data_IF_915118429579
#
_entry.id   IF_915118429579
#
_cell.length_a   1.000
_cell.length_b   1.000
_cell.length_c   1.000
_cell.angle_alpha   90.00
_cell.angle_beta   90.00
_cell.angle_gamma   90.00
#
_symmetry.space_group_name_H-M   'P 1'
#
loop_
_entity.id
_entity.type
_entity.pdbx_description
1 polymer ?
#
# COMPACT_ATOMS: atom_id res chain seq x y z
N UNK A 1 50.41 -5.54 -11.54
CA UNK A 1 50.74 -5.61 -12.90
C UNK A 1 49.42 -6.11 -13.42
N UNK A 2 48.39 -5.44 -14.10
CA UNK A 2 48.15 -4.55 -15.11
C UNK A 2 47.87 -6.11 -16.11
N UNK A 3 47.03 -6.52 -17.57
CA UNK A 3 46.03 -5.17 -18.08
C UNK A 3 45.06 -6.05 -19.11
N UNK A 4 44.05 -5.98 -18.96
CA UNK A 4 43.50 -5.32 -19.78
C UNK A 4 42.52 -6.27 -20.77
N UNK A 5 41.70 -6.11 -22.08
CA UNK A 5 41.80 -5.86 -23.23
C UNK A 5 40.60 -7.26 -23.97
N UNK A 6 39.70 -7.57 -24.84
CA UNK A 6 38.97 -5.95 -25.42
C UNK A 6 37.98 -6.57 -26.16
N UNK A 7 36.81 -5.84 -26.22
CA UNK A 7 35.51 -6.43 -27.47
C UNK A 7 36.57 -5.55 -28.98
N UNK A 8 35.82 -6.21 -30.35
CA UNK A 8 36.15 -5.12 -31.17
C UNK A 8 34.71 -4.09 -31.39
N UNK A 9 34.96 -2.82 -31.57
CA UNK A 9 34.14 -1.92 -32.20
C UNK A 9 33.66 -2.08 -33.28
N UNK A 10 32.84 -1.63 -34.32
CA UNK A 10 32.58 -1.45 -35.18
C UNK A 10 31.58 -0.03 -35.26
N UNK A 11 32.09 0.76 -35.99
CA UNK A 11 32.22 3.08 -36.34
C UNK A 11 31.36 2.29 -37.51
N UNK A 12 30.45 3.30 -37.92
CA UNK A 12 29.92 3.54 -39.13
C UNK A 12 29.07 4.74 -39.14
N UNK A 13 29.38 6.62 -39.09
CA UNK A 13 28.51 7.31 -39.35
C UNK A 13 28.38 7.17 -40.63
N UNK A 14 26.90 7.89 -41.34
CA UNK A 14 27.06 8.70 -42.32
C UNK A 14 25.66 9.64 -42.29
N UNK A 15 24.98 10.74 -41.98
CA UNK A 15 24.53 11.09 -42.72
C UNK A 15 22.97 11.21 -43.28
N UNK A 16 22.12 12.00 -43.10
CA UNK A 16 20.78 12.27 -43.35
C UNK A 16 20.45 12.88 -45.10
N UNK A 17 19.76 12.59 -45.41
CA UNK A 17 19.41 13.15 -46.89
C UNK A 17 17.73 12.58 -47.47
N UNK A 18 16.88 13.83 -47.28
CA UNK A 18 15.50 13.49 -47.68
C UNK A 18 15.98 13.60 -49.45
N UNK A 19 15.20 13.34 -50.35
CA UNK A 19 14.46 13.71 -51.44
C UNK A 19 14.19 12.86 -52.61
N UNK A 20 12.21 12.87 -52.39
CA UNK A 20 12.07 12.57 -53.94
C UNK A 20 12.27 11.36 -55.20
N UNK A 21 10.52 11.15 -55.06
CA UNK A 21 10.26 10.91 -57.01
C UNK A 21 10.42 9.15 -56.86
N UNK A 22 9.59 8.63 -57.07
CA UNK A 22 9.62 7.53 -58.28
C UNK A 22 7.91 6.56 -58.21
N UNK A 23 6.91 6.41 -58.86
CA UNK A 23 6.17 5.65 -58.56
C UNK A 23 6.10 4.60 -59.43
N UNK A 24 5.56 3.57 -59.17
CA UNK A 24 5.03 2.37 -60.16
C UNK A 24 3.77 2.05 -59.44
N UNK A 25 2.83 2.31 -60.72
CA UNK A 25 1.31 1.13 -60.59
C UNK A 25 1.50 0.16 -60.16
N UNK A 26 0.82 -0.81 -59.75
CA UNK A 26 0.42 -1.88 -59.74
C UNK A 26 -1.79 -1.91 -58.88
N UNK A 27 -2.61 -1.55 -59.89
CA UNK A 27 -3.74 -1.86 -59.36
C UNK A 27 -3.41 -3.11 -59.04
N UNK A 28 -4.31 -3.59 -57.69
CA UNK A 28 -5.39 -4.50 -57.38
C UNK A 28 -5.99 -4.93 -56.15
N UNK A 29 -7.18 -4.97 -56.24
CA UNK A 29 -7.79 -5.46 -54.60
C UNK A 29 -7.60 -4.31 -53.34
N UNK A 30 -9.36 -3.90 -53.17
CA UNK A 30 -9.28 -3.00 -51.99
C UNK A 30 -10.08 -4.27 -50.87
N UNK A 31 -9.29 -4.56 -50.17
CA UNK A 31 -8.99 -5.12 -48.60
C UNK A 31 -9.25 -4.48 -47.68
N UNK A 32 -10.08 -4.27 -47.26
CA UNK A 32 -10.87 -3.07 -45.94
C UNK A 32 -9.89 -3.59 -44.68
N UNK A 33 -8.87 -3.47 -44.29
CA UNK A 33 -8.42 -3.56 -43.09
C UNK A 33 -7.92 -1.92 -42.45
N UNK A 34 -9.12 -1.87 -41.83
CA UNK A 34 -8.74 -1.06 -40.69
C UNK A 34 -7.98 -1.41 -39.73
N UNK A 35 -6.20 -0.83 -39.81
CA UNK A 35 -5.67 -0.44 -38.99
C UNK A 35 -6.27 0.24 -37.72
N UNK A 36 -6.70 -0.79 -36.87
CA UNK A 36 -7.07 -0.24 -35.63
C UNK A 36 -5.94 0.13 -34.90
N UNK A 37 -6.07 1.34 -34.67
CA UNK A 37 -4.49 1.94 -33.70
C UNK A 37 -4.64 0.80 -32.18
N UNK A 38 -2.94 0.41 -32.01
CA UNK A 38 -3.14 -0.46 -30.70
C UNK A 38 -3.51 0.18 -29.41
N UNK A 39 -3.74 1.30 -29.34
CA UNK A 39 -4.30 2.17 -28.53
C UNK A 39 -5.76 2.46 -27.56
N UNK A 40 -6.35 1.81 -28.24
CA UNK A 40 -7.97 1.47 -28.04
C UNK A 40 -8.18 0.65 -27.09
N UNK A 41 -7.11 -0.74 -27.72
CA UNK A 41 -7.22 -1.84 -26.59
C UNK A 41 -6.42 -1.94 -25.55
N UNK A 42 -5.26 -1.13 -25.37
CA UNK A 42 -5.22 -0.75 -23.71
C UNK A 42 -5.61 0.06 -23.26
N UNK A 43 -6.49 0.88 -23.74
CA UNK A 43 -7.36 1.93 -23.28
C UNK A 43 -8.99 1.21 -22.04
N UNK A 44 -9.48 0.26 -22.80
CA UNK A 44 -10.29 -0.48 -22.62
C UNK A 44 -9.81 -1.84 -21.25
N UNK A 45 -8.66 -2.55 -21.60
CA UNK A 45 -7.89 -2.96 -20.70
C UNK A 45 -7.79 -2.28 -18.95
N UNK A 46 -7.53 -1.50 -19.40
CA UNK A 46 -6.76 -0.50 -18.53
C UNK A 46 -8.13 0.09 -17.76
N UNK A 47 -8.91 0.20 -18.26
CA UNK A 47 -10.43 1.11 -17.82
C UNK A 47 -11.02 -0.64 -16.71
N UNK A 48 -11.02 -1.72 -17.29
CA UNK A 48 -11.26 -2.81 -17.03
C UNK A 48 -10.59 -3.36 -15.83
N UNK A 49 -9.16 -3.12 -15.46
CA UNK A 49 -8.59 -3.07 -14.00
C UNK A 49 -8.43 -2.06 -13.67
N UNK A 50 -9.34 -0.89 -13.59
CA UNK A 50 -9.02 -0.09 -12.72
C UNK A 50 -10.42 -0.45 -11.99
N UNK A 51 -11.64 -0.38 -13.12
CA UNK A 51 -13.11 -1.11 -12.60
C UNK A 51 -12.81 -2.04 -11.25
N UNK A 52 -12.43 -3.06 -11.92
CA UNK A 52 -12.04 -4.23 -10.86
C UNK A 52 -11.06 -3.58 -9.44
N UNK A 53 -10.32 -3.01 -9.76
CA UNK A 53 -9.25 -2.32 -8.27
C UNK A 53 -10.61 -1.72 -7.59
N UNK A 54 -11.22 -0.99 -8.43
CA UNK A 54 -11.79 0.47 -7.54
C UNK A 54 -13.34 -1.00 -6.66
N UNK A 55 -13.61 -2.08 -7.75
CA UNK A 55 -14.64 -2.67 -6.67
C UNK A 55 -13.87 -3.66 -5.72
N UNK A 56 -12.70 -3.63 -5.63
CA UNK A 56 -11.89 -4.78 -4.60
C UNK A 56 -11.56 -3.36 -3.62
N UNK A 57 -11.88 -2.17 -3.83
CA UNK A 57 -11.68 -1.24 -2.87
C UNK A 57 -12.66 -1.09 -2.14
N UNK A 58 -13.65 -0.78 -3.14
CA UNK A 58 -15.60 -0.51 -1.93
C UNK A 58 -15.68 -2.05 -1.82
N UNK A 59 -14.90 -3.17 -1.32
CA UNK A 59 -15.80 -4.90 -1.21
C UNK A 59 -14.17 -4.63 0.37
N UNK A 60 -13.46 -3.65 0.58
CA UNK A 60 -12.23 -3.96 1.05
C UNK A 60 -13.05 -3.69 2.86
N UNK A 61 -12.26 -4.65 3.79
CA UNK A 61 -12.69 -4.70 5.13
C UNK A 61 -11.10 -4.42 5.96
N UNK A 62 -11.53 -3.48 6.84
CA UNK A 62 -10.22 -2.66 7.77
C UNK A 62 -10.41 -3.48 8.96
N UNK A 63 -9.73 -3.55 9.80
CA UNK A 63 -9.89 -4.29 11.25
C UNK A 63 -9.61 -2.68 11.90
N UNK A 64 -9.60 -2.98 13.56
CA UNK A 64 -9.63 -1.83 13.97
C UNK A 64 -8.95 -2.47 15.88
N UNK A 65 -8.16 -1.96 16.23
CA UNK A 65 -7.29 -3.06 17.53
C UNK A 65 -6.87 -1.72 18.42
N UNK A 66 -7.52 -2.08 19.86
CA UNK A 66 -6.91 -1.59 20.47
C UNK A 66 -5.41 -2.09 21.28
N UNK A 67 -4.40 -0.66 20.58
CA UNK A 67 -3.27 -0.43 21.15
C UNK A 67 -2.34 -0.28 22.71
N UNK A 68 -2.67 -1.51 23.89
CA UNK A 68 -2.40 -1.43 24.88
C UNK A 68 -0.76 -1.35 25.50
N UNK A 69 -0.68 -0.82 26.16
CA UNK A 69 1.09 -0.54 26.62
C UNK A 69 1.57 0.60 25.61
N UNK A 70 1.27 1.33 24.71
CA UNK A 70 1.87 1.89 24.25
C UNK A 70 1.00 2.76 24.07
N UNK A 71 1.85 4.46 23.81
CA UNK A 71 1.33 5.54 24.17
C UNK A 71 1.62 6.61 23.26
N UNK A 72 2.22 6.29 21.97
CA UNK A 72 2.36 7.48 20.86
C UNK A 72 2.78 6.03 19.28
N UNK A 73 2.55 6.95 18.51
CA UNK A 73 2.94 6.47 17.14
C UNK A 73 4.37 6.09 16.51
N UNK A 74 4.83 6.78 17.21
CA UNK A 74 6.68 6.75 17.53
C UNK A 74 7.09 5.79 18.36
N UNK A 75 6.39 5.35 19.43
CA UNK A 75 6.69 4.11 20.28
C UNK A 75 6.38 2.88 19.42
N UNK A 76 4.98 2.90 18.86
CA UNK A 76 4.91 1.94 17.90
C UNK A 76 5.72 1.57 16.86
N UNK A 77 6.20 2.01 15.92
CA UNK A 77 7.15 2.28 15.40
C UNK A 77 8.71 1.76 15.42
N UNK A 78 9.22 2.54 17.02
CA UNK A 78 10.21 1.70 17.48
C UNK A 78 10.25 0.54 17.78
N UNK A 79 8.97 -0.13 18.48
CA UNK A 79 8.65 -1.50 19.25
C UNK A 79 9.15 -2.52 17.71
N UNK A 80 8.28 -1.67 16.23
CA UNK A 80 7.92 -2.78 15.34
C UNK A 80 9.41 -2.36 14.64
N UNK A 81 10.46 -1.85 14.52
CA UNK A 81 11.19 -1.56 13.94
C UNK A 81 12.45 -2.58 14.60
N UNK A 82 12.11 -2.34 16.41
CA UNK A 82 13.49 -3.46 16.62
C UNK A 82 12.89 -5.04 16.85
N UNK A 83 11.78 -5.09 16.82
CA UNK A 83 11.74 -6.77 15.96
C UNK A 83 11.46 -7.15 15.45
N UNK A 84 11.28 -6.59 14.43
CA UNK A 84 12.19 -6.74 12.18
C UNK A 84 13.83 -6.44 12.87
N UNK A 85 14.94 -6.29 13.77
CA UNK A 85 15.79 -6.66 13.67
C UNK A 85 16.29 -7.55 14.35
N UNK A 86 15.41 -8.08 15.34
CA UNK A 86 15.64 -9.26 16.33
C UNK A 86 15.31 -10.40 15.04
N UNK A 87 14.34 -10.25 14.30
CA UNK A 87 14.04 -11.47 13.27
C UNK A 87 15.07 -11.94 12.31
N UNK A 88 15.64 -10.27 11.70
CA UNK A 88 17.19 -10.30 10.59
C UNK A 88 18.08 -10.95 11.59
N UNK A 89 18.26 -10.78 12.81
CA UNK A 89 19.61 -10.94 13.41
C UNK A 89 19.38 -12.98 14.14
N UNK A 90 18.43 -13.36 13.27
CA UNK A 90 17.56 -15.00 13.84
C UNK A 90 17.76 -15.56 12.60
N UNK A 91 17.90 -15.05 11.33
CA UNK A 91 17.80 -15.46 10.22
C UNK A 91 16.16 -15.57 9.33
N UNK A 92 15.34 -14.45 9.69
CA UNK A 92 14.06 -14.79 9.46
C UNK A 92 13.97 -13.51 8.64
N UNK A 93 13.03 -13.45 8.23
CA UNK A 93 12.30 -12.77 7.40
C UNK A 93 11.91 -11.03 8.38
N UNK A 94 12.33 -10.04 7.82
CA UNK A 94 11.93 -9.19 8.48
C UNK A 94 10.43 -8.44 8.50
N UNK A 95 10.13 -8.79 8.70
CA UNK A 95 8.06 -8.68 8.88
C UNK A 95 7.73 -8.35 10.13
N UNK A 96 6.39 -7.46 9.78
CA UNK A 96 6.00 -7.15 10.99
C UNK A 96 4.78 -7.90 11.24
N UNK A 97 4.76 -8.81 12.42
CA UNK A 97 3.79 -10.04 12.49
C UNK A 97 3.06 -10.00 13.70
N UNK A 98 2.00 -9.75 13.89
CA UNK A 98 0.96 -8.86 14.62
C UNK A 98 0.25 -10.32 15.11
N UNK A 99 0.28 -11.00 16.77
CA UNK A 99 -0.41 -12.37 16.79
C UNK A 99 -1.41 -11.68 17.07
N UNK A 100 -2.65 -12.47 16.64
CA UNK A 100 -4.53 -12.39 17.24
C UNK A 100 -4.66 -14.00 17.38
N UNK A 101 -5.57 -14.45 18.55
CA UNK A 101 -5.83 -15.73 19.04
C UNK A 101 -6.96 -15.65 18.10
N UNK A 102 -7.79 -15.30 17.15
CA UNK A 102 -8.81 -15.74 16.21
C UNK A 102 -8.62 -15.10 14.81
N UNK A 103 -8.76 -16.19 14.18
CA UNK A 103 -8.81 -15.62 12.88
C UNK A 103 -9.75 -14.84 12.31
N UNK A 104 -9.82 -13.90 11.51
CA UNK A 104 -10.79 -12.72 10.85
C UNK A 104 -11.57 -13.89 9.35
N UNK A 105 -12.68 -13.63 9.36
CA UNK A 105 -13.47 -14.45 8.66
C UNK A 105 -13.55 -13.88 7.19
N UNK A 106 -13.34 -12.47 7.25
CA UNK A 106 -13.35 -11.79 5.65
C UNK A 106 -11.89 -11.84 5.44
N UNK A 107 -11.11 -12.86 5.88
CA UNK A 107 -9.94 -12.75 5.28
C UNK A 107 -10.03 -12.47 3.79
N UNK A 108 -10.60 -12.51 2.93
CA UNK A 108 -10.15 -12.75 1.32
C UNK A 108 -10.69 -11.06 1.23
N UNK A 109 -11.15 -10.51 2.04
CA UNK A 109 -11.66 -8.88 1.81
C UNK A 109 -10.33 -7.84 2.24
N UNK A 110 -9.60 -8.52 3.21
CA UNK A 110 -8.76 -8.01 4.36
C UNK A 110 -7.00 -7.87 3.71
N UNK A 111 -6.96 -8.86 3.07
CA UNK A 111 -5.35 -9.63 2.51
C UNK A 111 -4.94 -8.80 1.39
N UNK A 112 -4.20 -7.65 1.07
CA UNK A 112 -4.10 -6.77 0.26
C UNK A 112 -4.77 -5.82 -0.12
N UNK A 113 -6.04 -5.81 0.47
CA UNK A 113 -7.02 -4.53 0.06
C UNK A 113 -7.34 -3.50 1.70
N UNK A 114 -7.03 -4.41 2.81
CA UNK A 114 -7.22 -3.81 3.91
C UNK A 114 -6.48 -3.48 4.68
N UNK A 115 -6.10 -2.47 5.84
CA UNK A 115 -5.79 -2.24 6.86
C UNK A 115 -5.86 -2.50 8.56
N UNK A 116 -4.85 -2.47 9.36
CA UNK A 116 -5.27 -2.55 10.62
C UNK A 116 -5.37 -1.24 10.88
N UNK A 117 -6.10 -0.77 11.61
CA UNK A 117 -6.08 0.83 12.31
C UNK A 117 -5.95 0.52 14.13
N UNK A 118 -4.91 1.49 14.27
CA UNK A 118 -4.67 1.32 15.73
C UNK A 118 -5.44 2.47 16.15
N UNK A 119 -5.69 1.95 17.58
CA UNK A 119 -6.18 2.76 18.35
C UNK A 119 -5.51 3.15 20.08
N UNK A 120 -4.88 4.11 19.82
CA UNK A 120 -3.91 4.79 21.12
C UNK A 120 -4.69 5.47 21.84
N UNK A 121 -4.56 5.72 23.07
CA UNK A 121 -5.13 6.62 23.87
C UNK A 121 -6.75 6.83 23.71
N UNK A 122 -7.64 6.01 23.50
CA UNK A 122 -8.82 5.99 22.61
C UNK A 122 -9.44 6.88 21.64
N UNK A 123 -8.61 6.74 20.86
CA UNK A 123 -8.81 7.86 19.78
C UNK A 123 -8.05 6.83 18.44
N UNK A 124 -8.61 6.74 17.13
CA UNK A 124 -8.07 6.28 16.17
C UNK A 124 -7.05 7.21 15.71
N UNK A 125 -5.48 6.94 15.54
CA UNK A 125 -4.53 7.23 15.44
C UNK A 125 -3.52 7.36 13.58
N UNK A 126 -3.95 5.83 13.26
CA UNK A 126 -2.66 5.27 12.42
C UNK A 126 -3.70 4.31 11.17
N UNK A 127 -3.40 4.16 10.51
CA UNK A 127 -3.48 3.00 9.95
C UNK A 127 -2.16 2.03 9.59
N UNK A 128 -2.15 0.64 9.42
CA UNK A 128 -1.11 0.03 8.92
C UNK A 128 -1.19 -1.01 8.04
N UNK A 129 -1.35 -1.48 6.42
CA UNK A 129 -1.80 -2.01 5.41
C UNK A 129 -1.46 -3.07 5.83
N UNK A 130 -2.47 -4.38 5.80
CA UNK A 130 -2.44 -5.70 5.98
C UNK A 130 -2.33 -6.56 4.56
N UNK A 131 -1.16 -6.66 4.52
CA UNK A 131 -0.59 -7.97 3.47
C UNK A 131 -0.94 -8.84 3.37
N UNK A 132 -0.78 -9.80 4.32
CA UNK A 132 -1.30 -11.51 4.53
C UNK A 132 -1.38 -11.62 5.69
N UNK A 133 -2.26 -12.64 5.43
CA UNK A 133 -2.92 -13.51 6.92
C UNK A 133 -2.54 -14.82 6.94
N UNK A 134 -1.63 -15.22 7.82
CA UNK A 134 -1.06 -16.59 7.97
C UNK A 134 -1.14 -17.70 9.18
N UNK A 135 -2.10 -18.48 9.26
CA UNK A 135 -1.84 -19.42 10.03
C UNK A 135 -0.76 -19.73 11.24
N UNK A 136 -0.59 -19.31 12.54
CA UNK A 136 0.09 -19.52 12.93
C UNK A 136 -0.26 -20.50 14.60
N UNK A 137 0.88 -21.21 15.48
CA UNK A 137 0.46 -22.26 16.18
C UNK A 137 1.45 -22.08 17.37
N UNK A 138 1.03 -21.44 17.93
CA UNK A 138 1.83 -21.23 19.59
C UNK A 138 0.88 -21.83 21.20
N UNK A 139 2.08 -23.15 20.68
CA UNK A 139 1.92 -23.81 22.44
C UNK A 139 0.66 -24.79 21.95
N UNK A 140 0.64 -25.55 21.37
CA UNK A 140 -0.52 -25.92 20.57
C UNK A 140 -1.37 -25.14 20.54
N UNK A 141 -2.45 -24.11 20.53
CA UNK A 141 -3.37 -23.53 20.54
C UNK A 141 -3.48 -22.57 19.11
N UNK A 142 -4.52 -22.89 18.31
CA UNK A 142 -4.33 -22.03 17.33
C UNK A 142 -4.56 -20.46 17.36
N UNK A 143 -3.55 -19.94 16.32
CA UNK A 143 -3.47 -18.30 16.46
C UNK A 143 -3.47 -17.99 14.76
N UNK A 144 -2.98 -17.00 14.53
CA UNK A 144 -2.86 -16.16 13.30
C UNK A 144 -2.02 -14.85 13.51
N UNK A 145 -1.27 -15.21 12.59
CA UNK A 145 -0.13 -13.86 12.11
C UNK A 145 -0.86 -12.90 11.57
N UNK A 146 -1.34 -11.97 11.94
CA UNK A 146 -1.23 -10.74 10.60
C UNK A 146 0.12 -10.06 10.14
N UNK A 147 0.25 -10.02 9.12
CA UNK A 147 1.41 -9.51 8.39
C UNK A 147 1.56 -8.47 7.70
N UNK A 148 1.79 -7.18 8.36
CA UNK A 148 1.63 -5.92 8.22
C UNK A 148 2.51 -4.96 7.29
N UNK A 149 2.21 -4.40 6.83
CA UNK A 149 3.42 -3.44 6.09
C UNK A 149 4.21 -2.45 6.79
N UNK A 150 5.42 -2.08 6.56
CA UNK A 150 6.80 -1.96 7.33
C UNK A 150 5.99 -0.14 7.69
N UNK A 151 5.35 0.42 6.68
CA UNK A 151 5.16 1.32 7.13
C UNK A 151 3.32 1.70 8.03
N UNK A 152 3.65 3.03 8.51
CA UNK A 152 2.65 3.32 9.70
C UNK A 152 1.89 4.20 8.79
N UNK A 153 0.96 4.60 8.56
CA UNK A 153 0.25 5.88 7.84
C UNK A 153 -0.30 6.60 9.06
N UNK A 154 -0.44 7.47 8.94
CA UNK A 154 -1.05 8.46 10.34
C UNK A 154 -2.49 9.09 9.69
N UNK A 155 -3.58 8.60 10.43
CA UNK A 155 -5.15 9.03 10.04
C UNK A 155 -5.36 10.37 10.97
N UNK A 156 -6.38 10.98 10.15
CA UNK A 156 -7.25 11.95 11.38
C UNK A 156 -7.55 10.92 12.10
N UNK A 157 -7.50 12.20 13.56
CA UNK A 157 -7.89 11.53 14.80
C UNK A 157 -9.44 11.50 15.09
N UNK A 158 -9.72 10.15 15.56
CA UNK A 158 -11.34 9.76 15.57
C UNK A 158 -11.00 8.93 16.92
N UNK A 159 -12.27 10.28 17.79
CA UNK A 159 -12.96 9.64 18.97
C UNK A 159 -12.84 7.57 18.60
N UNK A 160 -12.44 6.64 19.78
CA UNK A 160 -13.03 5.69 19.66
C UNK A 160 -13.18 5.20 20.90
N UNK A 161 -15.10 4.04 21.19
CA UNK A 161 -15.15 3.52 21.80
C UNK A 161 -14.41 2.37 22.74
N UNK A 162 -14.02 2.13 23.98
CA UNK A 162 -13.55 0.77 24.68
C UNK A 162 -13.94 -0.33 24.00
N UNK A 163 -13.17 -1.64 23.18
CA UNK A 163 -13.41 -2.83 22.92
C UNK A 163 -12.59 -3.39 23.14
N UNK A 164 -13.19 -4.95 23.32
CA UNK A 164 -11.74 -5.73 23.53
C UNK A 164 -11.31 -6.77 22.72
N UNK A 165 -10.27 -6.41 22.54
CA UNK A 165 -9.31 -7.28 21.12
C UNK A 165 -9.47 -6.73 19.51
N UNK A 166 -10.19 -7.24 18.81
CA UNK A 166 -10.26 -6.43 17.55
C UNK A 166 -11.42 -6.59 16.93
N UNK A 167 -11.73 -5.58 16.07
CA UNK A 167 -13.20 -5.63 15.24
C UNK A 167 -13.20 -5.08 13.97
N UNK A 168 -14.22 -5.47 13.11
CA UNK A 168 -14.04 -5.73 11.40
C UNK A 168 -14.81 -3.46 11.59
N UNK A 169 -13.96 -3.20 10.90
CA UNK A 169 -13.87 -1.68 10.30
C UNK A 169 -14.48 -1.44 8.68
N UNK A 170 -15.82 -1.24 8.23
CA UNK A 170 -16.04 -1.06 7.25
C UNK A 170 -15.54 0.77 6.57
N UNK A 171 -15.32 0.27 5.50
CA UNK A 171 -14.04 1.63 4.78
C UNK A 171 -15.37 2.80 4.97
N UNK A 172 -16.62 2.82 5.08
CA UNK A 172 -17.03 4.21 5.47
C UNK A 172 -16.84 4.99 6.78
N UNK A 173 -16.02 4.39 7.50
CA UNK A 173 -16.16 4.43 9.20
C UNK A 173 -14.76 4.47 9.21
N UNK A 174 -13.68 4.45 8.46
CA UNK A 174 -12.29 5.16 8.17
C UNK A 174 -12.41 6.34 8.33
N UNK A 175 -11.07 6.73 9.09
CA UNK A 175 -10.33 7.89 9.21
C UNK A 175 -9.96 8.35 8.01
N UNK A 176 -9.86 9.42 7.65
CA UNK A 176 -9.06 9.63 5.98
C UNK A 176 -7.49 9.85 6.54
N UNK A 177 -6.61 9.83 5.56
CA UNK A 177 -5.43 9.75 5.90
C UNK A 177 -4.50 11.41 6.09
N UNK A 178 -4.03 11.16 6.94
CA UNK A 178 -3.69 12.75 6.98
C UNK A 178 -1.79 12.65 6.03
N UNK A 179 -2.56 13.78 4.68
CA UNK A 179 -1.51 13.86 3.96
C UNK A 179 -0.16 14.28 4.55
N UNK A 180 0.64 13.73 4.14
CA UNK A 180 2.42 14.03 4.13
C UNK A 180 2.64 15.55 4.00
N UNK A 181 2.32 16.44 3.26
CA UNK A 181 2.13 18.02 3.63
C UNK A 181 1.37 18.91 4.47
N UNK A 182 1.04 18.10 5.37
CA UNK A 182 0.56 18.71 6.78
C UNK A 182 1.43 17.85 8.20
N UNK A 183 2.52 18.06 8.05
CA UNK A 183 3.28 17.98 9.25
C UNK A 183 3.45 18.75 10.34
N UNK A 184 2.84 19.91 9.93
CA UNK A 184 3.11 21.08 11.57
C UNK A 184 2.47 20.69 12.27
N UNK A 185 1.83 19.52 12.79
CA UNK A 185 0.90 19.41 14.01
C UNK A 185 1.29 18.23 15.03
N UNK A 186 2.93 17.38 14.48
CA UNK A 186 2.89 16.42 15.18
C UNK A 186 3.39 16.01 16.34
N UNK A 187 3.72 17.32 17.04
CA UNK A 187 4.20 17.51 18.34
C UNK A 187 3.45 17.96 19.02
N UNK A 188 1.71 18.22 18.40
CA UNK A 188 0.93 19.33 19.25
C UNK A 188 -0.27 18.21 20.18
N UNK A 189 -0.10 18.47 21.36
CA UNK A 189 -0.93 17.34 22.30
C UNK A 189 -1.98 17.68 21.95
N UNK A 190 -2.85 16.15 21.90
CA UNK A 190 -4.62 15.79 21.48
C UNK A 190 -5.21 16.98 21.72
N UNK A 191 -5.25 17.62 23.07
CA UNK A 191 -6.64 18.87 23.52
C UNK A 191 -5.99 19.80 22.58
N UNK A 192 -4.95 20.30 21.76
CA UNK A 192 -5.04 21.06 21.38
C UNK A 192 -5.40 21.32 20.22
N UNK A 193 -4.84 19.80 19.89
CA UNK A 193 -5.45 19.76 18.62
C UNK A 193 -7.08 19.46 17.97
N UNK A 194 -7.85 19.21 18.92
CA UNK A 194 -9.04 19.24 18.83
C UNK A 194 -9.95 20.52 19.20
N UNK A 195 -9.11 21.73 19.62
CA UNK A 195 -9.38 22.56 20.15
C UNK A 195 -9.25 23.53 18.49
N UNK A 196 -8.00 23.24 18.13
CA UNK A 196 -7.72 24.03 16.54
C UNK A 196 -8.54 23.21 15.38
N UNK A 197 -8.92 22.05 15.37
CA UNK A 197 -10.19 21.83 14.68
C UNK A 197 -11.94 22.54 15.24
N UNK A 198 -11.88 22.56 16.65
CA UNK A 198 -13.07 23.28 16.83
C UNK A 198 -13.07 25.14 16.65
N UNK A 199 -11.98 25.08 16.45
CA UNK A 199 -11.78 26.82 16.15
C UNK A 199 -11.61 26.36 14.35
N UNK A 200 -11.91 25.44 13.61
CA UNK A 200 -11.69 25.42 12.22
C UNK A 200 -10.11 26.05 11.75
N UNK A 201 -8.84 25.71 12.31
CA UNK A 201 -7.70 26.01 11.67
C UNK A 201 -6.61 24.99 11.11
N UNK A 202 -7.52 23.84 11.28
CA UNK A 202 -6.55 22.91 10.88
C UNK A 202 -7.80 21.77 9.62
#
# INVERSE_FOLDING_TARGET
MAALSSAPYYRGDATCRCADGGGYQSDFFYSNTKYYPIDTFNNHLVAVLRLSSLWDHIMAVNLIKLCVGISSIEELKSLQQNRRRRRVAEDSEALNIHVTRNTPKRAVEIIGKGSLYWVIKRRVVARQPIVDIRPMNIEGRKHCALILNPEIIRTHSKPCRPFQGWRYLELADTPADLSTTKVASDDMPYHLQDELRSLGLL
#
